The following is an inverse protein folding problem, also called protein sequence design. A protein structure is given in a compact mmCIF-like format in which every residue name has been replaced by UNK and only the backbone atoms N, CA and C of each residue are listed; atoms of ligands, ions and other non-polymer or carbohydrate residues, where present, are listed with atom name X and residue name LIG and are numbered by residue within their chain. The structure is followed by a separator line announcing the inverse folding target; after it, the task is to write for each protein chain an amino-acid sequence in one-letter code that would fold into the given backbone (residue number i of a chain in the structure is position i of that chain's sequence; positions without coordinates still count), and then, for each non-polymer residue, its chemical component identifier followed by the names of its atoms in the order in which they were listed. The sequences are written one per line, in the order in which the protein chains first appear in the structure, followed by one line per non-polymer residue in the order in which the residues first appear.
data_IF_076661454108
#
_entry.id   IF_076661454108
#
_cell.length_a   1.000
_cell.length_b   1.000
_cell.length_c   1.000
_cell.angle_alpha   90.00
_cell.angle_beta   90.00
_cell.angle_gamma   90.00
#
_symmetry.space_group_name_H-M   'P 1'
#
loop_
_entity.id
_entity.type
_entity.pdbx_description
1 polymer ?
#
# COMPACT_ATOMS: atom_id res chain seq x y z
N UNK A 1 41.49 18.23 18.40
CA UNK A 1 40.29 17.69 18.27
C UNK A 1 39.14 16.88 17.15
N UNK A 2 39.97 17.10 15.83
CA UNK A 2 39.13 16.92 14.69
C UNK A 2 38.97 15.66 14.28
N UNK A 3 39.67 14.51 14.69
CA UNK A 3 39.84 13.28 14.35
C UNK A 3 38.82 12.16 14.97
N UNK A 4 38.42 12.42 16.36
CA UNK A 4 37.98 11.99 17.15
C UNK A 4 35.95 12.40 16.55
N UNK A 5 35.84 13.14 16.20
CA UNK A 5 34.37 14.29 16.11
C UNK A 5 33.99 13.29 14.72
N UNK A 6 35.16 13.80 13.57
CA UNK A 6 34.81 13.10 12.15
C UNK A 6 34.79 11.84 11.94
N UNK A 7 35.30 10.78 12.79
CA UNK A 7 35.00 9.73 13.22
C UNK A 7 33.56 9.52 13.80
N UNK A 8 32.49 10.11 14.70
CA UNK A 8 32.06 10.01 15.67
C UNK A 8 30.57 10.10 14.44
N UNK A 9 31.46 11.16 13.78
CA UNK A 9 29.94 11.76 12.85
C UNK A 9 29.52 10.20 11.67
N UNK A 10 30.58 9.83 11.23
CA UNK A 10 30.77 8.58 10.09
C UNK A 10 30.01 7.61 10.25
N UNK A 11 30.33 7.25 12.18
CA UNK A 11 29.90 6.15 12.34
C UNK A 11 28.02 6.61 12.84
N UNK A 12 27.77 7.69 13.08
CA UNK A 12 26.27 7.98 13.14
C UNK A 12 25.76 7.95 11.71
N UNK A 13 26.35 8.62 10.58
CA UNK A 13 25.92 8.12 9.43
C UNK A 13 25.48 7.45 8.63
N UNK A 14 26.50 5.86 9.36
CA UNK A 14 26.37 5.01 8.69
C UNK A 14 25.57 3.95 9.21
N UNK A 15 24.78 4.54 11.12
CA UNK A 15 24.36 3.91 12.17
C UNK A 15 22.42 4.04 11.07
N UNK A 16 22.87 5.57 10.80
CA UNK A 16 21.88 6.15 10.39
C UNK A 16 21.13 5.59 8.65
N UNK A 17 22.01 5.31 7.89
CA UNK A 17 21.71 4.64 6.61
C UNK A 17 21.64 2.81 6.69
N UNK A 18 22.17 2.65 7.68
CA UNK A 18 21.92 1.18 7.93
C UNK A 18 19.98 1.31 8.40
N UNK A 19 19.44 1.71 9.47
CA UNK A 19 18.57 1.77 9.89
C UNK A 19 17.53 2.07 8.61
N UNK A 20 17.50 3.36 7.70
CA UNK A 20 16.89 3.25 6.61
C UNK A 20 16.49 2.41 5.62
N UNK A 21 18.14 1.74 5.19
CA UNK A 21 17.84 0.31 4.39
C UNK A 21 16.99 -0.58 4.92
N UNK A 22 17.05 -0.77 6.04
CA UNK A 22 16.17 -2.00 7.20
C UNK A 22 14.83 -1.03 6.94
N UNK A 23 14.80 -0.16 7.03
CA UNK A 23 13.11 0.25 7.35
C UNK A 23 12.60 0.54 6.06
N UNK A 24 13.39 -0.14 4.57
CA UNK A 24 12.79 0.12 3.17
C UNK A 24 12.47 -1.10 3.20
N UNK A 25 12.93 -2.48 3.88
CA UNK A 25 12.66 -3.28 4.16
C UNK A 25 10.93 -3.79 4.84
N UNK A 26 11.07 -2.48 5.50
CA UNK A 26 9.82 -3.06 6.63
C UNK A 26 8.17 -2.72 5.49
N UNK A 27 7.36 -3.33 6.04
CA UNK A 27 6.10 -4.02 5.76
C UNK A 27 6.04 -2.73 4.48
N UNK A 28 6.00 -2.55 3.13
CA UNK A 28 5.52 -2.25 2.44
C UNK A 28 3.82 -2.15 2.67
N UNK A 29 3.05 -1.31 2.66
CA UNK A 29 1.54 -1.08 2.37
C UNK A 29 1.28 -1.67 1.35
N UNK A 30 1.50 -3.10 0.81
CA UNK A 30 0.81 -3.63 0.04
C UNK A 30 -0.33 -3.29 -0.54
N UNK A 31 -0.66 -3.10 -1.50
CA UNK A 31 -2.68 -2.91 -2.04
C UNK A 31 -2.54 -4.36 -1.47
N UNK A 32 -3.64 -4.27 -0.43
CA UNK A 32 -4.22 -5.32 0.11
C UNK A 32 -5.12 -6.41 -0.63
N UNK A 33 -5.03 -7.60 -0.82
CA UNK A 33 -5.06 -8.38 -2.40
C UNK A 33 -6.15 -8.53 -2.53
N UNK A 34 -7.16 -7.64 -2.09
CA UNK A 34 -8.72 -7.35 -2.75
C UNK A 34 -8.10 -6.14 -4.34
N UNK A 35 -7.24 -6.03 -4.03
CA UNK A 35 -6.87 -5.06 -4.99
C UNK A 35 -6.30 -5.31 -6.25
N UNK A 36 -5.96 -6.86 -6.15
CA UNK A 36 -5.58 -7.68 -7.23
C UNK A 36 -6.32 -7.24 -8.53
N UNK A 37 -6.18 -7.30 -9.37
CA UNK A 37 -6.80 -6.89 -11.16
C UNK A 37 -8.05 -8.49 -10.90
N UNK A 38 -9.16 -8.19 -10.83
CA UNK A 38 -10.33 -9.20 -11.25
C UNK A 38 -10.95 -9.56 -9.84
N UNK A 39 -10.00 -9.28 -9.15
CA UNK A 39 -10.72 -8.90 -7.52
C UNK A 39 -12.06 -8.26 -7.11
N UNK A 40 -13.25 -8.40 -6.29
CA UNK A 40 -14.55 -7.97 -6.22
C UNK A 40 -14.15 -6.36 -5.79
N UNK A 41 -13.09 -5.81 -5.24
CA UNK A 41 -13.49 -4.46 -5.05
C UNK A 41 -12.44 -4.06 -6.49
N UNK A 42 -11.60 -4.13 -7.29
CA UNK A 42 -11.14 -3.85 -8.54
C UNK A 42 -12.05 -3.66 -9.75
N UNK A 43 -13.03 -5.07 -9.77
CA UNK A 43 -14.02 -4.93 -10.54
C UNK A 43 -15.45 -4.02 -10.43
N UNK A 44 -15.19 -4.23 -9.06
CA UNK A 44 -16.11 -2.74 -8.68
C UNK A 44 -15.97 -1.31 -8.68
N UNK A 45 -14.58 -1.64 -8.67
CA UNK A 45 -14.30 0.44 -8.28
C UNK A 45 -14.00 1.11 -9.83
N UNK A 46 -13.65 0.06 -10.75
CA UNK A 46 -13.47 0.08 -12.10
C UNK A 46 -15.03 0.41 -12.86
N UNK A 47 -15.60 -0.45 -12.47
CA UNK A 47 -17.19 -0.23 -12.61
C UNK A 47 -17.84 1.65 -12.07
N UNK A 48 -17.38 1.77 -11.06
CA UNK A 48 -17.80 3.47 -10.48
C UNK A 48 -16.86 3.86 -11.52
N UNK A 49 -15.92 4.11 -11.69
CA UNK A 49 -15.27 5.07 -12.54
C UNK A 49 -15.49 4.87 -13.91
N UNK A 50 -15.76 3.96 -14.78
CA UNK A 50 -16.66 4.47 -16.04
C UNK A 50 -18.56 4.57 -15.74
N UNK A 51 -18.48 5.18 -14.86
CA UNK A 51 -20.01 5.79 -14.24
C UNK A 51 -20.94 4.62 -13.91
N UNK A 52 -20.83 3.15 -14.25
CA UNK A 52 -21.59 2.02 -13.78
C UNK A 52 -21.84 1.76 -12.51
N UNK A 53 -23.01 1.21 -11.65
CA UNK A 53 -23.21 1.07 -10.70
C UNK A 53 -22.15 -0.29 -9.87
N UNK A 54 -21.77 -0.22 -9.05
CA UNK A 54 -21.02 -1.35 -8.11
C UNK A 54 -21.89 -2.42 -8.53
N UNK A 55 -21.00 -3.95 -8.67
CA UNK A 55 -21.84 -5.26 -8.52
C UNK A 55 -22.42 -5.79 -7.33
N UNK A 56 -22.43 -5.22 -5.84
CA UNK A 56 -23.19 -5.41 -4.92
C UNK A 56 -24.52 -4.36 -5.04
N UNK A 57 -24.55 -3.45 -5.42
CA UNK A 57 -26.14 -2.91 -5.62
C UNK A 57 -27.01 -3.14 -6.99
N UNK A 58 -25.95 -3.78 -7.44
CA UNK A 58 -26.61 -4.79 -8.66
C UNK A 58 -27.20 -5.78 -8.54
N UNK A 59 -27.16 -6.42 -7.68
CA UNK A 59 -27.22 -7.67 -7.34
C UNK A 59 -28.81 -7.90 -6.62
N UNK A 60 -28.62 -6.50 -5.68
CA UNK A 60 -30.09 -6.46 -5.07
C UNK A 60 -31.25 -5.59 -5.63
N UNK A 61 -31.35 -5.33 -6.77
CA UNK A 61 -32.47 -5.10 -7.71
C UNK A 61 -32.57 -6.37 -8.64
N UNK A 62 -32.24 -7.91 -8.22
CA UNK A 62 -32.64 -9.03 -9.49
C UNK A 62 -33.31 -10.06 -8.14
N UNK A 63 -33.01 -9.66 -7.07
CA UNK A 63 -33.92 -10.67 -5.88
C UNK A 63 -34.84 -9.61 -6.28
N UNK A 64 -36.44 -10.30 -6.79
CA UNK A 64 -37.43 -9.75 -6.44
C UNK A 64 -37.93 -10.50 -4.71
N UNK A 65 -38.22 -9.82 -3.85
CA UNK A 65 -39.15 -10.73 -2.83
C UNK A 65 -40.12 -11.84 -3.24
N UNK A 66 -40.14 -12.99 -2.96
CA UNK A 66 -41.18 -13.77 -3.09
C UNK A 66 -41.85 -13.93 -1.95
#
# INVERSE_FOLDING_TARGET
MGKRADREAKLLAAAMAAVLLVAEEGEALGPTGQRKSGEPWSRDHRRVLIGRRNLFRARTRRSTPR
#
